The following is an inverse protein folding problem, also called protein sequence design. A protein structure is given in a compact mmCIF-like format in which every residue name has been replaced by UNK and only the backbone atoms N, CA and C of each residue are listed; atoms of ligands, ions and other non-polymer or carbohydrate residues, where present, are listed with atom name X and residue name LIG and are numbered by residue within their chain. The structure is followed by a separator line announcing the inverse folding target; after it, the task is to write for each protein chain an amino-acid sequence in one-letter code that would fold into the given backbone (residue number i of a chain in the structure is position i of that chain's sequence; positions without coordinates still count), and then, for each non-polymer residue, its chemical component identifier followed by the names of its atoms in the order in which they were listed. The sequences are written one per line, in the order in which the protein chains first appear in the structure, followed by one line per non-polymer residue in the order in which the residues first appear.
data_IF_962432788040
#
_entry.id   IF_962432788040
#
_cell.length_a   1.000
_cell.length_b   1.000
_cell.length_c   1.000
_cell.angle_alpha   90.00
_cell.angle_beta   90.00
_cell.angle_gamma   90.00
#
_symmetry.space_group_name_H-M   'P 1'
#
loop_
_entity.id
_entity.type
_entity.pdbx_description
1 polymer ?
2 branched ?
3 non-polymer ?
4 non-polymer ?
5 non-polymer ?
6 non-polymer ?
7 water ?
#
# COMPACT_ATOMS: atom_id res chain seq x y z
N UNK A 1 -19.42 -13.83 -9.83
CA UNK A 1 -20.81 -13.61 -9.35
C UNK A 1 -20.82 -13.01 -7.95
N UNK A 2 -21.41 -11.82 -7.84
CA UNK A 2 -21.50 -11.12 -6.55
C UNK A 2 -22.90 -11.23 -5.97
N UNK A 3 -23.00 -11.85 -4.80
CA UNK A 3 -24.27 -12.02 -4.12
C UNK A 3 -24.81 -10.68 -3.65
N UNK A 4 -26.12 -10.59 -3.49
CA UNK A 4 -26.76 -9.35 -3.04
C UNK A 4 -26.39 -8.95 -1.62
N UNK A 5 -26.28 -7.64 -1.40
CA UNK A 5 -25.97 -7.11 -0.07
C UNK A 5 -27.25 -7.22 0.74
N UNK A 6 -27.12 -7.31 2.07
CA UNK A 6 -28.31 -7.41 2.92
C UNK A 6 -28.83 -6.00 3.21
N UNK A 7 -30.04 -5.91 3.76
CA UNK A 7 -30.58 -4.61 4.12
C UNK A 7 -29.58 -3.97 5.08
N UNK A 8 -29.32 -2.68 4.91
CA UNK A 8 -28.40 -1.96 5.77
C UNK A 8 -28.95 -0.56 6.02
N UNK A 9 -28.78 -0.06 7.24
CA UNK A 9 -29.26 1.27 7.58
C UNK A 9 -28.07 2.17 7.85
N UNK A 10 -27.90 3.21 7.03
CA UNK A 10 -26.80 4.15 7.20
C UNK A 10 -27.19 5.50 6.62
N UNK A 11 -26.43 6.55 6.96
CA UNK A 11 -26.71 7.90 6.47
C UNK A 11 -26.73 7.97 4.94
N UNK A 12 -27.74 8.64 4.42
CA UNK A 12 -27.87 8.79 2.98
C UNK A 12 -26.77 9.69 2.44
N UNK A 13 -26.08 9.26 1.37
CA UNK A 13 -25.04 10.12 0.83
C UNK A 13 -25.72 11.34 0.23
N UNK A 14 -25.10 12.51 0.36
CA UNK A 14 -25.71 13.72 -0.19
C UNK A 14 -24.96 14.25 -1.41
N UNK A 15 -25.62 14.17 -2.55
CA UNK A 15 -25.07 14.61 -3.83
C UNK A 15 -24.54 16.05 -3.83
N UNK A 16 -25.25 16.95 -3.18
CA UNK A 16 -24.85 18.35 -3.15
C UNK A 16 -23.99 18.71 -1.94
N UNK A 17 -23.40 17.68 -1.32
CA UNK A 17 -22.53 17.87 -0.17
C UNK A 17 -21.30 16.99 -0.36
N UNK A 18 -20.19 17.59 -0.79
CA UNK A 18 -18.93 16.84 -1.02
C UNK A 18 -18.39 16.18 0.24
N UNK A 19 -17.69 15.06 0.04
CA UNK A 19 -17.08 14.31 1.14
C UNK A 19 -16.16 15.25 1.89
N UNK A 20 -15.08 15.59 1.22
CA UNK A 20 -14.06 16.47 1.74
C UNK A 20 -13.99 17.66 0.79
N UNK A 21 -13.79 18.85 1.32
CA UNK A 21 -13.68 20.04 0.49
C UNK A 21 -12.25 20.54 0.58
N UNK A 22 -11.45 19.85 1.38
CA UNK A 22 -10.06 20.23 1.59
C UNK A 22 -9.06 19.38 0.81
N UNK A 23 -9.53 18.30 0.20
CA UNK A 23 -8.64 17.42 -0.56
C UNK A 23 -9.29 16.83 -1.81
N UNK A 24 -8.43 16.38 -2.72
CA UNK A 24 -8.85 15.73 -3.96
C UNK A 24 -9.19 14.28 -3.58
N UNK A 25 -10.41 13.84 -3.89
CA UNK A 25 -10.80 12.47 -3.55
C UNK A 25 -10.93 11.52 -4.74
N UNK A 26 -10.61 12.01 -5.93
CA UNK A 26 -10.66 11.18 -7.14
C UNK A 26 -9.59 11.68 -8.11
N UNK A 27 -8.87 10.77 -8.74
CA UNK A 27 -7.82 11.17 -9.67
C UNK A 27 -8.44 11.51 -11.02
N UNK A 28 -7.65 12.09 -11.94
CA UNK A 28 -8.15 12.45 -13.27
C UNK A 28 -8.54 11.23 -14.09
N UNK A 29 -8.12 10.03 -13.67
CA UNK A 29 -8.50 8.82 -14.39
C UNK A 29 -9.58 8.07 -13.62
N UNK A 30 -10.27 8.81 -12.75
CA UNK A 30 -11.38 8.33 -11.95
C UNK A 30 -11.08 7.22 -10.95
N UNK A 31 -9.92 7.31 -10.34
CA UNK A 31 -9.53 6.33 -9.32
C UNK A 31 -9.75 7.04 -7.99
N UNK A 32 -10.45 6.39 -7.05
CA UNK A 32 -10.68 7.04 -5.75
C UNK A 32 -9.36 7.30 -5.01
N UNK A 33 -9.29 8.41 -4.28
CA UNK A 33 -8.11 8.68 -3.47
C UNK A 33 -8.71 8.51 -2.08
N UNK A 34 -8.19 7.52 -1.34
CA UNK A 34 -8.72 7.15 -0.05
C UNK A 34 -8.33 8.01 1.16
N UNK A 35 -9.33 8.76 1.65
CA UNK A 35 -9.19 9.64 2.81
C UNK A 35 -10.31 9.26 3.79
N UNK A 36 -10.08 9.49 5.07
CA UNK A 36 -11.12 9.22 6.06
C UNK A 36 -12.32 10.11 5.70
N UNK A 37 -13.52 9.55 5.75
CA UNK A 37 -14.70 10.34 5.42
C UNK A 37 -15.24 10.07 4.03
N UNK A 38 -14.44 9.41 3.19
CA UNK A 38 -14.87 9.12 1.83
C UNK A 38 -15.57 7.76 1.71
N UNK A 39 -15.35 6.90 2.69
CA UNK A 39 -15.94 5.57 2.64
C UNK A 39 -16.72 5.14 3.87
N UNK A 40 -17.74 4.31 3.63
CA UNK A 40 -18.55 3.74 4.69
C UNK A 40 -17.96 2.34 4.79
N UNK A 41 -17.19 2.09 5.83
CA UNK A 41 -16.53 0.79 5.99
C UNK A 41 -17.48 -0.39 6.16
N UNK A 42 -18.69 -0.14 6.64
CA UNK A 42 -19.66 -1.22 6.82
C UNK A 42 -20.09 -1.76 5.48
N UNK A 43 -20.31 -0.86 4.52
CA UNK A 43 -20.71 -1.30 3.18
C UNK A 43 -19.56 -2.07 2.54
N UNK A 44 -18.35 -1.50 2.62
CA UNK A 44 -17.20 -2.16 2.02
C UNK A 44 -16.89 -3.51 2.68
N UNK A 45 -17.00 -3.59 4.02
CA UNK A 45 -16.73 -4.86 4.68
C UNK A 45 -17.70 -5.93 4.18
N UNK A 46 -18.96 -5.56 4.03
CA UNK A 46 -19.98 -6.47 3.55
C UNK A 46 -19.61 -6.97 2.16
N UNK A 47 -19.26 -6.04 1.29
CA UNK A 47 -18.90 -6.40 -0.07
C UNK A 47 -17.74 -7.39 -0.15
N UNK A 48 -16.68 -7.15 0.62
CA UNK A 48 -15.53 -8.05 0.56
C UNK A 48 -15.71 -9.36 1.32
N UNK A 49 -16.47 -9.33 2.41
CA UNK A 49 -16.70 -10.57 3.16
C UNK A 49 -17.56 -11.53 2.34
N UNK A 50 -18.53 -10.98 1.62
CA UNK A 50 -19.41 -11.80 0.80
C UNK A 50 -18.62 -12.52 -0.29
N UNK A 51 -17.41 -12.05 -0.56
CA UNK A 51 -16.56 -12.66 -1.55
C UNK A 51 -15.48 -13.51 -0.87
N UNK A 52 -15.55 -13.58 0.47
CA UNK A 52 -14.59 -14.34 1.26
C UNK A 52 -13.17 -13.99 0.81
N UNK A 53 -12.89 -12.70 0.79
CA UNK A 53 -11.59 -12.18 0.37
C UNK A 53 -10.45 -12.50 1.32
N UNK A 54 -9.32 -12.94 0.76
CA UNK A 54 -8.14 -13.24 1.54
C UNK A 54 -7.05 -12.24 1.15
N UNK A 55 -6.48 -11.56 2.13
CA UNK A 55 -5.44 -10.58 1.84
C UNK A 55 -4.08 -11.09 2.28
N UNK A 56 -3.11 -11.02 1.38
CA UNK A 56 -1.77 -11.44 1.73
C UNK A 56 -1.01 -10.17 2.08
N UNK A 57 -0.24 -10.21 3.17
CA UNK A 57 0.57 -9.06 3.57
C UNK A 57 2.01 -9.53 3.57
N UNK A 58 2.84 -8.92 2.71
CA UNK A 58 4.23 -9.32 2.61
C UNK A 58 5.20 -8.30 3.20
N UNK A 59 6.18 -8.79 3.96
CA UNK A 59 7.18 -7.92 4.56
C UNK A 59 8.52 -8.62 4.53
N UNK A 60 9.58 -7.84 4.32
CA UNK A 60 10.92 -8.37 4.31
C UNK A 60 11.60 -7.91 5.59
N UNK A 61 12.27 -8.85 6.26
CA UNK A 61 12.97 -8.54 7.49
C UNK A 61 14.33 -9.21 7.43
N UNK A 62 15.32 -8.47 6.94
CA UNK A 62 16.67 -8.99 6.81
C UNK A 62 17.60 -8.32 7.81
N UNK A 63 18.57 -9.08 8.29
CA UNK A 63 19.54 -8.58 9.25
C UNK A 63 18.89 -8.00 10.50
N UNK A 64 19.27 -6.79 10.86
CA UNK A 64 18.75 -6.12 12.06
C UNK A 64 17.26 -5.79 12.03
N UNK A 65 16.66 -5.77 10.85
CA UNK A 65 15.25 -5.43 10.74
C UNK A 65 14.28 -6.46 11.33
N UNK A 66 14.79 -7.61 11.73
CA UNK A 66 13.93 -8.63 12.31
C UNK A 66 13.39 -8.09 13.63
N UNK A 67 14.10 -7.11 14.19
CA UNK A 67 13.71 -6.51 15.47
C UNK A 67 12.42 -5.70 15.35
N UNK A 68 11.99 -5.42 14.12
CA UNK A 68 10.77 -4.63 13.90
C UNK A 68 9.53 -5.50 13.77
N UNK A 69 9.72 -6.80 13.59
CA UNK A 69 8.60 -7.72 13.40
C UNK A 69 7.56 -7.81 14.50
N UNK A 70 7.99 -7.85 15.75
CA UNK A 70 7.06 -7.97 16.86
C UNK A 70 6.01 -6.85 16.87
N UNK A 71 6.46 -5.60 16.87
CA UNK A 71 5.52 -4.47 16.90
C UNK A 71 4.69 -4.42 15.64
N UNK A 72 5.32 -4.70 14.49
CA UNK A 72 4.63 -4.69 13.22
C UNK A 72 3.46 -5.67 13.22
N UNK A 73 3.75 -6.94 13.54
CA UNK A 73 2.72 -7.96 13.54
C UNK A 73 1.65 -7.74 14.61
N UNK A 74 2.06 -7.34 15.82
CA UNK A 74 1.10 -7.11 16.90
C UNK A 74 0.11 -6.00 16.56
N UNK A 75 0.62 -4.91 15.96
CA UNK A 75 -0.28 -3.82 15.61
C UNK A 75 -1.10 -4.16 14.37
N UNK A 76 -0.56 -5.01 13.50
CA UNK A 76 -1.31 -5.41 12.31
C UNK A 76 -2.50 -6.23 12.80
N UNK A 77 -2.29 -7.01 13.84
CA UNK A 77 -3.38 -7.82 14.39
C UNK A 77 -4.52 -6.96 14.91
N UNK A 78 -4.21 -5.76 15.37
CA UNK A 78 -5.24 -4.87 15.91
C UNK A 78 -5.89 -3.96 14.89
N UNK A 79 -5.20 -3.68 13.80
CA UNK A 79 -5.70 -2.73 12.80
C UNK A 79 -5.80 -3.14 11.34
N UNK A 80 -5.08 -4.17 10.94
CA UNK A 80 -5.07 -4.59 9.55
C UNK A 80 -6.08 -5.65 9.14
N UNK A 81 -7.03 -5.25 8.31
CA UNK A 81 -8.05 -6.16 7.78
C UNK A 81 -8.74 -7.02 8.84
N UNK A 82 -8.97 -6.46 10.03
CA UNK A 82 -9.63 -7.24 11.08
C UNK A 82 -11.01 -7.70 10.61
N UNK A 83 -11.28 -8.98 10.75
CA UNK A 83 -12.56 -9.54 10.33
C UNK A 83 -12.46 -10.31 9.03
N UNK A 84 -11.36 -10.07 8.30
CA UNK A 84 -11.14 -10.74 7.03
C UNK A 84 -10.00 -11.76 7.13
N UNK A 85 -9.92 -12.64 6.14
CA UNK A 85 -8.86 -13.65 6.11
C UNK A 85 -7.54 -12.98 5.73
N UNK A 86 -6.53 -13.16 6.57
CA UNK A 86 -5.22 -12.57 6.31
C UNK A 86 -4.11 -13.61 6.36
N UNK A 87 -3.17 -13.51 5.44
CA UNK A 87 -2.05 -14.44 5.40
C UNK A 87 -0.81 -13.57 5.35
N UNK A 88 0.00 -13.63 6.41
CA UNK A 88 1.23 -12.85 6.47
C UNK A 88 2.35 -13.67 5.85
N UNK A 89 3.20 -13.02 5.07
CA UNK A 89 4.35 -13.69 4.48
C UNK A 89 5.58 -12.91 4.92
N UNK A 90 6.37 -13.51 5.80
CA UNK A 90 7.57 -12.85 6.30
C UNK A 90 8.81 -13.46 5.65
N UNK A 91 9.49 -12.65 4.84
CA UNK A 91 10.71 -13.07 4.14
C UNK A 91 11.87 -12.62 5.00
N UNK A 92 12.67 -13.57 5.46
CA UNK A 92 13.78 -13.24 6.34
C UNK A 92 14.96 -14.19 6.18
N UNK A 93 16.12 -13.76 6.63
CA UNK A 93 17.34 -14.57 6.58
C UNK A 93 17.54 -15.20 7.96
N UNK A 94 16.61 -14.92 8.87
CA UNK A 94 16.68 -15.44 10.24
C UNK A 94 15.33 -16.00 10.69
N UNK A 95 14.92 -17.14 10.10
CA UNK A 95 13.65 -17.78 10.44
C UNK A 95 13.38 -17.95 11.94
N UNK A 96 14.39 -18.39 12.68
CA UNK A 96 14.24 -18.62 14.10
C UNK A 96 14.12 -17.33 14.92
N UNK A 97 14.37 -16.20 14.26
CA UNK A 97 14.30 -14.91 14.93
C UNK A 97 12.92 -14.26 14.83
N UNK A 98 12.03 -14.85 14.04
CA UNK A 98 10.69 -14.29 13.90
C UNK A 98 9.97 -14.48 15.24
N UNK A 99 9.47 -13.39 15.82
CA UNK A 99 8.77 -13.45 17.10
C UNK A 99 7.47 -14.25 17.05
N UNK A 100 7.15 -14.88 18.18
CA UNK A 100 5.93 -15.67 18.31
C UNK A 100 4.81 -14.70 18.63
N UNK A 101 4.03 -14.32 17.63
CA UNK A 101 2.93 -13.39 17.83
C UNK A 101 1.61 -14.13 17.74
N UNK A 102 0.71 -13.83 18.69
CA UNK A 102 -0.60 -14.47 18.74
C UNK A 102 -1.51 -13.86 17.67
N UNK A 103 -2.09 -14.71 16.83
CA UNK A 103 -2.96 -14.23 15.76
C UNK A 103 -4.43 -14.53 15.99
N UNK A 104 -5.29 -13.65 15.49
CA UNK A 104 -6.72 -13.85 15.61
C UNK A 104 -7.16 -14.96 14.68
N UNK A 105 -8.37 -15.46 14.85
CA UNK A 105 -8.87 -16.53 14.01
C UNK A 105 -8.92 -16.12 12.53
N UNK A 106 -8.66 -17.06 11.64
CA UNK A 106 -8.69 -16.76 10.22
C UNK A 106 -7.46 -16.04 9.71
N UNK A 107 -6.43 -15.97 10.54
CA UNK A 107 -5.20 -15.30 10.16
C UNK A 107 -4.04 -16.26 10.28
N UNK A 108 -3.15 -16.23 9.30
CA UNK A 108 -2.01 -17.13 9.27
C UNK A 108 -0.71 -16.40 8.97
N UNK A 109 0.41 -17.03 9.35
CA UNK A 109 1.71 -16.43 9.09
C UNK A 109 2.66 -17.50 8.57
N UNK A 110 3.32 -17.19 7.46
CA UNK A 110 4.28 -18.10 6.86
C UNK A 110 5.65 -17.44 6.85
N UNK A 111 6.67 -18.18 7.26
CA UNK A 111 8.01 -17.65 7.26
C UNK A 111 8.74 -18.24 6.05
N UNK A 112 9.24 -17.35 5.19
CA UNK A 112 9.96 -17.78 4.00
C UNK A 112 11.41 -17.34 4.13
N UNK A 113 12.33 -18.30 4.12
CA UNK A 113 13.74 -17.98 4.25
C UNK A 113 14.28 -17.50 2.90
N UNK A 114 15.11 -16.46 2.95
CA UNK A 114 15.69 -15.89 1.75
C UNK A 114 17.22 -15.94 1.83
N UNK A 136 6.08 -15.91 -7.42
CA UNK A 136 5.47 -16.89 -6.48
C UNK A 136 4.12 -17.38 -6.97
N UNK A 137 4.10 -18.60 -7.52
CA UNK A 137 2.88 -19.21 -8.01
C UNK A 137 2.01 -19.51 -6.79
N UNK A 138 2.66 -19.54 -5.63
CA UNK A 138 1.99 -19.80 -4.36
C UNK A 138 0.96 -18.72 -4.04
N UNK A 139 1.34 -17.47 -4.25
CA UNK A 139 0.47 -16.33 -3.98
C UNK A 139 -0.85 -16.40 -4.75
N UNK A 140 -0.77 -16.80 -6.02
CA UNK A 140 -1.96 -16.89 -6.87
C UNK A 140 -3.04 -17.82 -6.32
N UNK A 141 -2.63 -18.92 -5.71
CA UNK A 141 -3.58 -19.89 -5.18
C UNK A 141 -3.90 -19.70 -3.70
N UNK A 142 -3.18 -18.80 -3.03
CA UNK A 142 -3.41 -18.60 -1.60
C UNK A 142 -4.14 -17.32 -1.20
N UNK A 143 -3.96 -16.25 -1.96
CA UNK A 143 -4.63 -15.00 -1.62
C UNK A 143 -5.23 -14.31 -2.84
N UNK A 144 -6.14 -13.37 -2.57
CA UNK A 144 -6.79 -12.61 -3.63
C UNK A 144 -6.06 -11.30 -3.91
N UNK A 145 -5.56 -10.69 -2.84
CA UNK A 145 -4.84 -9.43 -2.94
C UNK A 145 -3.51 -9.52 -2.21
N UNK A 146 -2.54 -8.77 -2.69
CA UNK A 146 -1.22 -8.73 -2.09
C UNK A 146 -0.92 -7.29 -1.69
N UNK A 147 -0.51 -7.11 -0.45
CA UNK A 147 -0.15 -5.79 0.08
C UNK A 147 1.33 -5.91 0.45
N UNK A 148 2.14 -5.00 -0.08
CA UNK A 148 3.57 -5.03 0.15
C UNK A 148 4.01 -3.80 0.92
N UNK A 149 4.53 -4.00 2.14
CA UNK A 149 4.96 -2.88 2.98
C UNK A 149 6.33 -3.08 3.65
N UNK A 150 6.86 -1.98 4.17
CA UNK A 150 8.13 -1.95 4.88
C UNK A 150 7.84 -2.49 6.28
N UNK A 151 8.83 -3.13 6.90
CA UNK A 151 8.64 -3.71 8.23
C UNK A 151 8.89 -2.74 9.38
N UNK A 152 9.71 -1.71 9.15
CA UNK A 152 10.01 -0.73 10.20
C UNK A 152 8.85 0.26 10.33
N UNK A 153 7.67 -0.29 10.62
CA UNK A 153 6.44 0.48 10.74
C UNK A 153 5.54 -0.12 11.81
N UNK A 154 4.47 0.59 12.14
CA UNK A 154 3.49 0.09 13.09
C UNK A 154 2.13 0.65 12.67
N UNK A 155 1.09 -0.14 12.88
CA UNK A 155 -0.26 0.29 12.56
C UNK A 155 -0.79 1.01 13.79
N UNK A 156 -1.40 2.18 13.58
CA UNK A 156 -1.96 2.96 14.67
C UNK A 156 -3.47 3.14 14.55
N UNK A 157 -4.01 2.83 13.38
CA UNK A 157 -5.45 2.96 13.18
C UNK A 157 -5.86 2.02 12.05
N UNK A 158 -7.16 1.96 11.80
CA UNK A 158 -7.73 1.09 10.77
C UNK A 158 -7.10 1.17 9.37
N UNK A 159 -6.76 0.00 8.84
CA UNK A 159 -6.24 -0.15 7.48
C UNK A 159 -7.01 -1.39 7.04
N UNK A 160 -8.08 -1.16 6.26
CA UNK A 160 -8.93 -2.25 5.85
C UNK A 160 -9.21 -2.40 4.37
N UNK A 161 -10.33 -3.04 4.06
CA UNK A 161 -10.67 -3.30 2.66
C UNK A 161 -10.86 -2.08 1.76
N UNK A 162 -10.96 -0.90 2.34
CA UNK A 162 -11.10 0.30 1.52
C UNK A 162 -9.90 0.47 0.58
N UNK A 163 -8.78 -0.18 0.89
CA UNK A 163 -7.60 -0.05 0.04
C UNK A 163 -7.54 -1.05 -1.11
N UNK A 164 -8.32 -2.13 -1.00
CA UNK A 164 -8.33 -3.18 -2.01
C UNK A 164 -8.89 -2.77 -3.37
N UNK A 165 -8.15 -3.13 -4.42
CA UNK A 165 -8.46 -2.77 -5.79
C UNK A 165 -7.42 -3.48 -6.66
N UNK A 166 -7.61 -3.52 -7.99
CA UNK A 166 -6.59 -4.20 -8.80
C UNK A 166 -5.16 -3.71 -8.58
N UNK A 167 -4.97 -2.40 -8.48
CA UNK A 167 -3.64 -1.84 -8.29
C UNK A 167 -3.66 -0.50 -7.57
N UNK A 168 -2.91 -0.39 -6.47
CA UNK A 168 -2.87 0.86 -5.75
C UNK A 168 -1.48 1.28 -5.32
N UNK A 169 -1.30 2.60 -5.20
CA UNK A 169 -0.05 3.18 -4.77
C UNK A 169 -0.43 4.12 -3.62
N UNK A 170 0.55 4.57 -2.84
CA UNK A 170 0.31 5.44 -1.70
C UNK A 170 1.07 6.77 -1.86
N UNK A 171 0.41 7.88 -1.56
CA UNK A 171 1.06 9.18 -1.66
C UNK A 171 2.17 9.32 -0.61
N UNK A 172 3.38 9.64 -1.07
CA UNK A 172 4.52 9.82 -0.19
C UNK A 172 4.16 11.00 0.73
N UNK A 173 4.28 10.83 2.05
CA UNK A 173 3.95 11.91 2.98
C UNK A 173 4.70 13.23 2.84
N UNK A 174 5.84 13.20 2.15
CA UNK A 174 6.63 14.41 1.97
C UNK A 174 6.34 15.18 0.69
N UNK A 175 5.62 14.58 -0.24
CA UNK A 175 5.34 15.26 -1.51
C UNK A 175 3.89 15.39 -1.94
N UNK A 176 2.94 15.07 -1.06
CA UNK A 176 1.54 15.16 -1.47
C UNK A 176 1.09 16.57 -1.80
N UNK A 177 1.78 17.56 -1.27
CA UNK A 177 1.41 18.95 -1.55
C UNK A 177 2.43 19.64 -2.45
N UNK A 178 3.38 18.88 -2.98
CA UNK A 178 4.42 19.43 -3.83
C UNK A 178 4.06 19.45 -5.32
N UNK A 179 4.79 20.27 -6.07
CA UNK A 179 4.59 20.37 -7.51
C UNK A 179 5.43 19.26 -8.14
N UNK A 180 5.03 18.78 -9.31
CA UNK A 180 5.76 17.67 -9.95
C UNK A 180 7.25 17.88 -10.16
N UNK A 181 7.67 19.10 -10.47
CA UNK A 181 9.10 19.34 -10.69
C UNK A 181 9.91 19.09 -9.42
N UNK A 182 9.24 19.12 -8.27
CA UNK A 182 9.90 18.90 -6.99
C UNK A 182 9.98 17.40 -6.64
N UNK A 183 9.18 16.59 -7.32
CA UNK A 183 9.17 15.15 -7.07
C UNK A 183 10.56 14.59 -7.31
N UNK A 184 11.02 13.71 -6.42
CA UNK A 184 12.35 13.13 -6.58
C UNK A 184 12.39 11.91 -7.51
N UNK A 185 11.77 12.05 -8.68
CA UNK A 185 11.76 10.98 -9.69
C UNK A 185 13.18 10.86 -10.22
N UNK A 186 13.48 9.77 -10.92
CA UNK A 186 14.78 9.60 -11.53
C UNK A 186 14.71 10.57 -12.72
N UNK A 187 15.67 11.49 -12.81
CA UNK A 187 15.67 12.47 -13.88
C UNK A 187 16.65 12.22 -15.02
N UNK A 188 17.43 11.14 -14.94
CA UNK A 188 18.39 10.83 -15.99
C UNK A 188 17.75 9.97 -17.08
N UNK A 189 17.78 10.45 -18.34
CA UNK A 189 17.20 9.72 -19.47
C UNK A 189 17.82 8.34 -19.69
N UNK A 190 19.04 8.15 -19.18
CA UNK A 190 19.74 6.89 -19.34
C UNK A 190 19.12 5.77 -18.50
N UNK A 191 18.24 6.15 -17.57
CA UNK A 191 17.59 5.18 -16.70
C UNK A 191 16.18 4.81 -17.17
N UNK A 192 15.82 3.55 -16.96
CA UNK A 192 14.50 3.05 -17.35
C UNK A 192 13.42 3.70 -16.50
N UNK A 193 13.80 4.23 -15.35
CA UNK A 193 12.85 4.87 -14.45
C UNK A 193 12.72 6.37 -14.71
N UNK A 194 13.38 6.85 -15.76
CA UNK A 194 13.34 8.26 -16.12
C UNK A 194 11.96 8.87 -16.33
N UNK A 195 11.74 10.03 -15.74
CA UNK A 195 10.49 10.77 -15.88
C UNK A 195 10.85 12.26 -15.98
N UNK A 196 10.51 12.90 -17.11
CA UNK A 196 10.82 14.33 -17.28
C UNK A 196 10.04 15.23 -16.33
N UNK A 197 10.48 16.47 -16.19
CA UNK A 197 9.83 17.40 -15.28
C UNK A 197 8.41 17.82 -15.65
N UNK A 198 8.00 17.59 -16.88
CA UNK A 198 6.64 17.95 -17.28
C UNK A 198 5.69 16.76 -17.23
N UNK A 199 6.13 15.67 -16.61
CA UNK A 199 5.31 14.48 -16.46
C UNK A 199 5.20 14.07 -15.00
N UNK A 200 4.16 13.31 -14.67
CA UNK A 200 3.98 12.85 -13.32
C UNK A 200 2.67 13.27 -12.68
N UNK A 201 1.99 12.32 -12.04
CA UNK A 201 0.73 12.62 -11.36
C UNK A 201 1.01 12.87 -9.89
N UNK A 202 1.61 11.88 -9.24
CA UNK A 202 1.96 11.97 -7.82
C UNK A 202 3.30 11.30 -7.57
N UNK A 203 3.82 11.46 -6.36
CA UNK A 203 5.06 10.78 -6.00
C UNK A 203 4.61 9.71 -5.00
N UNK A 204 4.65 8.45 -5.43
CA UNK A 204 4.24 7.34 -4.57
C UNK A 204 5.43 6.82 -3.76
N UNK A 205 5.18 6.42 -2.52
CA UNK A 205 6.25 5.89 -1.70
C UNK A 205 6.34 4.38 -1.88
N UNK A 206 7.55 3.87 -2.03
CA UNK A 206 7.73 2.44 -2.24
C UNK A 206 7.40 1.56 -1.05
N UNK A 207 7.17 2.18 0.11
CA UNK A 207 6.88 1.44 1.33
C UNK A 207 5.46 0.87 1.48
N UNK A 208 4.56 1.17 0.55
CA UNK A 208 3.19 0.67 0.69
C UNK A 208 2.46 0.67 -0.65
N UNK A 209 2.37 -0.48 -1.29
CA UNK A 209 1.66 -0.61 -2.56
C UNK A 209 1.04 -2.01 -2.61
N UNK A 210 0.18 -2.25 -3.58
CA UNK A 210 -0.44 -3.57 -3.65
C UNK A 210 -1.53 -3.65 -4.70
N UNK A 211 -2.36 -4.69 -4.60
CA UNK A 211 -3.43 -4.89 -5.56
C UNK A 211 -3.72 -6.38 -5.67
N UNK A 212 -4.32 -6.78 -6.79
CA UNK A 212 -4.59 -8.21 -6.98
C UNK A 212 -3.25 -8.90 -7.17
N UNK A 213 -3.19 -10.20 -6.93
CA UNK A 213 -1.93 -10.91 -7.09
C UNK A 213 -1.39 -10.71 -8.50
N UNK A 214 -2.28 -10.83 -9.49
CA UNK A 214 -1.89 -10.66 -10.89
C UNK A 214 -1.24 -9.31 -11.16
N UNK A 215 -1.86 -8.23 -10.70
CA UNK A 215 -1.31 -6.90 -10.95
C UNK A 215 -0.01 -6.62 -10.20
N UNK A 216 0.12 -7.14 -8.98
CA UNK A 216 1.33 -6.92 -8.21
C UNK A 216 2.49 -7.69 -8.83
N UNK A 217 2.24 -8.88 -9.33
CA UNK A 217 3.30 -9.65 -9.95
C UNK A 217 3.71 -9.00 -11.27
N UNK A 218 2.74 -8.39 -11.96
CA UNK A 218 3.05 -7.70 -13.21
C UNK A 218 3.97 -6.52 -12.90
N UNK A 219 3.66 -5.81 -11.82
CA UNK A 219 4.46 -4.65 -11.42
C UNK A 219 5.87 -5.06 -11.01
N UNK A 220 5.97 -6.05 -10.13
CA UNK A 220 7.29 -6.49 -9.67
C UNK A 220 8.12 -7.05 -10.82
N UNK A 221 7.46 -7.71 -11.76
CA UNK A 221 8.14 -8.28 -12.90
C UNK A 221 8.71 -7.14 -13.76
N UNK A 222 7.88 -6.12 -14.01
CA UNK A 222 8.31 -4.97 -14.81
C UNK A 222 9.48 -4.24 -14.16
N UNK A 223 9.37 -3.99 -12.85
CA UNK A 223 10.45 -3.30 -12.15
C UNK A 223 11.72 -4.11 -12.11
N UNK A 224 11.60 -5.43 -11.91
CA UNK A 224 12.76 -6.29 -11.86
C UNK A 224 13.51 -6.22 -13.19
N UNK A 225 12.77 -6.31 -14.29
CA UNK A 225 13.38 -6.25 -15.62
C UNK A 225 13.98 -4.88 -15.90
N UNK A 226 13.31 -3.82 -15.46
CA UNK A 226 13.81 -2.46 -15.67
C UNK A 226 15.10 -2.22 -14.89
N UNK A 227 15.17 -2.76 -13.68
CA UNK A 227 16.35 -2.59 -12.85
C UNK A 227 17.54 -3.36 -13.41
N UNK A 228 17.28 -4.52 -14.02
CA UNK A 228 18.35 -5.31 -14.59
C UNK A 228 18.95 -4.55 -15.77
N UNK A 229 18.08 -3.88 -16.53
CA UNK A 229 18.52 -3.10 -17.69
C UNK A 229 19.43 -1.96 -17.24
N UNK A 230 19.02 -1.24 -16.21
CA UNK A 230 19.82 -0.13 -15.69
C UNK A 230 21.18 -0.63 -15.23
N UNK A 231 21.17 -1.72 -14.46
CA UNK A 231 22.39 -2.31 -13.95
C UNK A 231 23.35 -2.64 -15.09
N UNK A 232 22.80 -3.18 -16.18
CA UNK A 232 23.59 -3.54 -17.35
C UNK A 232 24.18 -2.29 -17.97
N UNK A 233 23.45 -1.18 -17.86
CA UNK A 233 23.88 0.10 -18.42
C UNK A 233 24.71 0.91 -17.43
N UNK A 234 25.05 0.27 -16.31
CA UNK A 234 25.85 0.94 -15.30
C UNK A 234 25.20 2.15 -14.64
N UNK A 235 23.92 2.03 -14.31
CA UNK A 235 23.22 3.14 -13.66
C UNK A 235 22.23 2.61 -12.62
N UNK A 236 22.07 3.37 -11.54
CA UNK A 236 21.16 2.99 -10.46
C UNK A 236 20.22 4.16 -10.16
N UNK A 237 18.92 3.93 -10.30
CA UNK A 237 17.92 4.97 -10.06
C UNK A 237 18.13 5.65 -8.71
N UNK A 238 17.95 6.97 -8.69
CA UNK A 238 18.15 7.78 -7.48
C UNK A 238 17.51 7.20 -6.22
N UNK A 239 16.27 6.70 -6.33
CA UNK A 239 15.63 6.12 -5.16
C UNK A 239 15.29 4.65 -5.35
N UNK A 240 16.15 3.99 -6.12
CA UNK A 240 16.04 2.56 -6.38
C UNK A 240 14.64 2.06 -6.75
N UNK A 241 14.18 1.06 -6.03
CA UNK A 241 12.86 0.45 -6.26
C UNK A 241 11.73 1.48 -6.36
N UNK A 242 11.77 2.48 -5.49
CA UNK A 242 10.75 3.52 -5.47
C UNK A 242 10.71 4.30 -6.78
N UNK A 243 11.89 4.52 -7.37
CA UNK A 243 11.95 5.25 -8.62
C UNK A 243 11.23 4.47 -9.72
N UNK A 244 11.49 3.17 -9.77
CA UNK A 244 10.84 2.32 -10.77
C UNK A 244 9.35 2.18 -10.50
N UNK A 245 8.97 2.10 -9.23
CA UNK A 245 7.55 1.99 -8.88
C UNK A 245 6.83 3.21 -9.44
N UNK A 246 7.43 4.38 -9.28
CA UNK A 246 6.82 5.61 -9.76
C UNK A 246 6.70 5.64 -11.28
N UNK A 247 7.70 5.11 -11.97
CA UNK A 247 7.65 5.06 -13.43
C UNK A 247 6.52 4.12 -13.85
N UNK A 248 6.41 2.99 -13.17
CA UNK A 248 5.37 2.02 -13.50
C UNK A 248 3.97 2.58 -13.30
N UNK A 249 3.75 3.20 -12.14
CA UNK A 249 2.43 3.77 -11.85
C UNK A 249 2.07 4.98 -12.69
N UNK A 250 3.07 5.59 -13.32
CA UNK A 250 2.84 6.74 -14.19
C UNK A 250 2.25 6.21 -15.50
N UNK A 251 2.85 5.11 -15.98
CA UNK A 251 2.42 4.48 -17.22
C UNK A 251 1.27 3.48 -17.08
N UNK A 252 1.03 3.00 -15.87
CA UNK A 252 -0.07 2.07 -15.58
C UNK A 252 -0.76 2.70 -14.37
N UNK A 253 -1.77 3.53 -14.61
CA UNK A 253 -2.47 4.23 -13.54
C UNK A 253 -3.09 3.32 -12.50
N UNK A 254 -2.83 3.59 -11.21
CA UNK A 254 -3.41 2.76 -10.15
C UNK A 254 -4.93 2.97 -10.10
N UNK A 255 -5.66 1.92 -9.74
CA UNK A 255 -7.11 2.00 -9.67
C UNK A 255 -7.62 2.62 -8.37
N UNK A 256 -6.69 2.87 -7.45
CA UNK A 256 -6.97 3.55 -6.18
C UNK A 256 -5.64 4.14 -5.72
N UNK A 257 -5.71 5.27 -5.03
CA UNK A 257 -4.51 5.90 -4.51
C UNK A 257 -4.78 6.13 -3.04
N UNK A 258 -3.86 5.71 -2.17
CA UNK A 258 -4.05 5.89 -0.73
C UNK A 258 -3.47 7.23 -0.30
N UNK A 259 -4.18 7.95 0.56
CA UNK A 259 -3.72 9.24 1.06
C UNK A 259 -2.58 9.00 2.05
N UNK A 260 -1.90 10.08 2.47
CA UNK A 260 -0.80 9.96 3.43
C UNK A 260 -1.21 9.41 4.79
N UNK A 261 -2.52 9.25 5.00
CA UNK A 261 -3.00 8.69 6.26
C UNK A 261 -2.38 7.30 6.38
N UNK A 262 -2.17 6.67 5.24
CA UNK A 262 -1.64 5.32 5.15
C UNK A 262 -0.12 5.15 5.20
N UNK A 263 0.61 6.25 5.25
CA UNK A 263 2.07 6.19 5.30
C UNK A 263 2.55 7.53 5.85
N UNK A 264 2.61 7.62 7.17
CA UNK A 264 3.01 8.87 7.81
C UNK A 264 4.22 8.72 8.73
N UNK A 265 4.82 9.86 9.08
CA UNK A 265 5.96 9.91 9.99
C UNK A 265 5.67 11.14 10.83
N UNK A 266 5.04 10.92 11.98
CA UNK A 266 4.68 12.02 12.86
C UNK A 266 5.85 12.78 13.45
N UNK A 267 6.96 12.10 13.72
CA UNK A 267 8.13 12.78 14.29
C UNK A 267 8.65 13.80 13.28
N UNK A 268 8.73 13.39 12.03
CA UNK A 268 9.23 14.23 10.96
C UNK A 268 8.22 15.23 10.41
N UNK A 269 6.94 14.85 10.38
CA UNK A 269 5.91 15.70 9.79
C UNK A 269 4.77 16.20 10.67
N UNK A 270 4.75 15.81 11.94
CA UNK A 270 3.69 16.27 12.82
C UNK A 270 2.34 15.67 12.51
N UNK A 271 1.28 16.47 12.69
CA UNK A 271 -0.08 15.99 12.43
C UNK A 271 -0.96 17.09 11.86
N UNK A 272 -0.94 17.27 10.53
CA UNK A 272 -1.76 18.30 9.89
C UNK A 272 -3.24 17.98 9.95
N UNK A 273 -4.06 19.03 9.98
CA UNK A 273 -5.52 18.88 10.07
C UNK A 273 -6.07 18.04 8.93
N UNK A 274 -5.42 18.12 7.77
CA UNK A 274 -5.87 17.38 6.60
C UNK A 274 -5.89 15.87 6.86
N UNK A 275 -5.17 15.44 7.90
CA UNK A 275 -5.11 14.03 8.26
C UNK A 275 -5.98 13.75 9.49
N UNK A 276 -7.15 13.18 9.27
CA UNK A 276 -8.07 12.87 10.36
C UNK A 276 -7.64 11.63 11.14
N UNK A 277 -6.83 10.81 10.50
CA UNK A 277 -6.33 9.59 11.13
C UNK A 277 -4.90 9.32 10.65
N UNK A 278 -4.09 8.74 11.54
CA UNK A 278 -2.72 8.36 11.21
C UNK A 278 -2.84 6.84 11.36
N UNK A 279 -2.85 6.13 10.22
CA UNK A 279 -3.06 4.69 10.22
C UNK A 279 -1.85 3.77 10.25
N UNK A 280 -0.84 4.10 9.46
CA UNK A 280 0.36 3.28 9.33
C UNK A 280 1.54 4.25 9.41
N UNK A 281 2.38 4.10 10.42
CA UNK A 281 3.48 5.05 10.60
C UNK A 281 4.87 4.46 10.76
N UNK A 282 5.86 5.32 10.50
CA UNK A 282 7.26 4.93 10.61
C UNK A 282 7.68 4.79 12.06
N UNK A 283 8.50 3.78 12.33
CA UNK A 283 9.00 3.54 13.68
C UNK A 283 10.41 4.13 13.72
N UNK A 284 10.64 5.07 14.64
CA UNK A 284 11.97 5.69 14.76
C UNK A 284 13.10 4.66 14.80
#
# INVERSE_FOLDING_TARGET
FMVSLPRMVYPQPKVLTPCRKDVLVVTPWLAPIVWEGTFNIDILNEQFRLQNTTIGLTVFAIKKYVAFLKLFLETAEKHFMVGHRVHYYVFTDQPAAVPRVTLGTGRQLSVLEVGAYKRWQDVSMRRMEMISDFCERRFLSEVDYLVCVDVDMEFRDHVGVEILTPLFGTLHPSFYGSSREAFTYERRPQSQAYIPKDEGDFYYMGAFFGGSVQEVQRLTRACHQAMMVDQANGIEAVWHDESHLNKYLLRHKPTKVLSPEYLWDQQLLGWPAVLRKLRFTAVPKNHQAVRNP
#
